data_IF_282360222598
#
_entry.id   IF_282360222598
#
_cell.length_a   1.000
_cell.length_b   1.000
_cell.length_c   1.000
_cell.angle_alpha   90.00
_cell.angle_beta   90.00
_cell.angle_gamma   90.00
#
_symmetry.space_group_name_H-M   'P 1'
#
loop_
_entity.id
_entity.type
_entity.pdbx_description
1 polymer ?
#
# COMPACT_ATOMS: atom_id res chain seq x y z
N UNK A 1 23.22 11.40 -25.94
CA UNK A 1 23.82 12.27 -24.51
C UNK A 1 22.80 10.90 -23.16
N UNK A 2 23.55 9.74 -22.96
CA UNK A 2 23.18 8.89 -21.54
C UNK A 2 22.90 10.06 -20.45
N UNK A 3 21.50 10.19 -19.80
CA UNK A 3 21.27 10.99 -18.72
C UNK A 3 22.13 10.80 -17.79
N UNK A 4 22.46 11.74 -16.98
CA UNK A 4 23.04 11.51 -15.81
C UNK A 4 22.76 12.15 -14.56
N UNK A 5 22.52 11.44 -13.38
CA UNK A 5 22.08 12.27 -12.11
C UNK A 5 22.79 12.23 -11.18
N UNK A 6 22.73 13.09 -10.14
CA UNK A 6 23.87 12.54 -8.67
C UNK A 6 22.83 12.22 -7.90
N UNK A 7 21.82 12.16 -7.61
CA UNK A 7 20.90 11.22 -6.92
C UNK A 7 19.94 10.62 -7.78
N UNK A 8 20.17 9.35 -8.31
CA UNK A 8 18.67 8.33 -8.65
C UNK A 8 17.46 7.83 -7.62
N UNK A 9 16.73 8.26 -7.96
CA UNK A 9 15.48 7.40 -7.22
C UNK A 9 14.74 6.75 -7.71
N UNK A 10 14.76 5.55 -7.31
CA UNK A 10 13.69 4.41 -8.01
C UNK A 10 11.94 4.30 -7.30
N UNK A 11 11.21 4.93 -7.76
CA UNK A 11 9.92 4.74 -6.70
C UNK A 11 9.21 6.13 -6.79
N UNK A 12 8.33 6.79 -6.82
CA UNK A 12 8.01 8.43 -6.56
C UNK A 12 7.23 8.09 -5.57
N UNK A 13 7.04 6.64 -5.09
CA UNK A 13 6.11 6.60 -3.29
C UNK A 13 6.08 7.53 -2.25
N UNK A 14 5.71 7.23 -0.99
CA UNK A 14 6.14 8.03 0.05
C UNK A 14 7.74 8.37 0.29
N UNK A 15 8.35 7.00 0.54
CA UNK A 15 9.80 7.12 0.63
C UNK A 15 10.81 7.96 -0.40
N UNK A 16 10.20 8.06 -1.96
CA UNK A 16 11.48 8.18 -2.78
C UNK A 16 10.93 9.92 -3.04
N UNK A 17 9.84 10.31 -2.94
CA UNK A 17 9.22 12.03 -2.68
C UNK A 17 9.68 12.22 -1.40
N UNK A 18 9.92 11.30 -0.34
CA UNK A 18 10.51 12.32 0.89
C UNK A 18 11.81 12.54 0.85
N UNK A 19 12.75 11.33 0.57
CA UNK A 19 14.09 11.29 0.61
C UNK A 19 14.31 12.78 -0.60
N UNK A 20 13.51 12.78 -2.11
CA UNK A 20 14.16 13.64 -2.90
C UNK A 20 13.66 15.09 -2.01
N UNK A 21 12.46 15.30 -1.23
CA UNK A 21 12.02 16.84 -0.72
C UNK A 21 13.47 16.89 -0.05
N UNK A 22 13.72 16.04 1.32
CA UNK A 22 14.89 16.13 2.04
C UNK A 22 16.06 16.80 1.32
N UNK A 23 16.69 15.66 0.63
CA UNK A 23 17.66 16.48 -0.02
C UNK A 23 18.12 17.58 -0.48
N UNK A 24 16.60 18.17 -1.58
CA UNK A 24 16.84 19.42 -1.81
C UNK A 24 16.86 20.23 -1.10
N UNK A 25 15.89 20.13 0.26
CA UNK A 25 16.12 21.15 1.47
C UNK A 25 17.16 21.38 1.72
N UNK A 26 18.16 20.31 1.59
CA UNK A 26 19.17 20.69 2.43
C UNK A 26 20.38 21.19 1.40
N UNK A 27 20.44 20.05 0.28
CA UNK A 27 21.34 20.85 -0.56
C UNK A 27 20.78 21.10 -1.99
N UNK A 28 19.99 22.43 -2.23
CA UNK A 28 19.22 22.55 -3.16
C UNK A 28 19.95 22.54 -4.72
N UNK A 29 21.26 22.77 -4.61
CA UNK A 29 22.27 22.29 -6.38
C UNK A 29 22.19 21.13 -6.66
N UNK A 30 21.92 19.73 -6.00
CA UNK A 30 21.73 18.50 -5.69
C UNK A 30 21.33 18.13 -7.39
N UNK A 31 21.63 17.45 -8.69
CA UNK A 31 20.93 17.09 -9.78
C UNK A 31 20.08 15.53 -8.99
N UNK A 32 18.77 15.60 -9.19
CA UNK A 32 17.90 14.48 -8.41
C UNK A 32 17.15 13.92 -9.52
N UNK A 33 17.04 12.82 -10.05
CA UNK A 33 15.69 12.75 -10.88
C UNK A 33 14.75 11.49 -10.13
N UNK A 34 13.60 11.35 -9.98
CA UNK A 34 12.72 10.34 -9.67
C UNK A 34 12.58 9.05 -10.56
N UNK A 35 12.84 8.23 -11.27
CA UNK A 35 11.89 7.06 -11.69
C UNK A 35 10.22 6.52 -11.30
N UNK A 36 9.03 6.66 -11.52
CA UNK A 36 8.23 6.63 -11.31
C UNK A 36 6.89 6.37 -12.56
N UNK A 37 6.38 5.33 -12.95
CA UNK A 37 5.49 5.54 -14.24
C UNK A 37 4.22 5.79 -13.45
N UNK A 38 4.15 5.63 -12.29
CA UNK A 38 2.47 6.45 -12.07
C UNK A 38 2.08 7.83 -12.26
N UNK A 39 1.20 8.08 -12.48
CA UNK A 39 0.85 9.71 -12.74
C UNK A 39 0.26 10.36 -11.63
N UNK A 40 -0.30 9.00 -10.84
CA UNK A 40 -0.87 9.65 -9.45
C UNK A 40 -0.15 8.65 -7.87
N UNK A 41 -0.38 9.89 -7.17
CA UNK A 41 0.34 9.49 -5.88
C UNK A 41 -0.90 8.98 -5.11
N UNK A 42 -0.85 7.71 -4.16
CA UNK A 42 -1.56 7.07 -3.38
C UNK A 42 -1.51 7.31 -1.82
N UNK A 43 -2.14 8.07 -1.07
CA UNK A 43 -2.11 7.93 0.46
C UNK A 43 -3.20 6.62 1.15
N UNK A 44 -2.04 5.20 0.46
CA UNK A 44 -2.65 4.11 1.42
C UNK A 44 -2.75 4.00 2.18
N UNK A 45 -2.41 4.22 3.43
CA UNK A 45 -2.64 4.21 4.97
C UNK A 45 -4.08 4.55 5.34
N UNK A 46 -4.81 5.61 4.66
CA UNK A 46 -5.87 5.99 4.45
C UNK A 46 -7.25 4.43 3.73
N UNK A 47 -6.93 3.85 3.10
CA UNK A 47 -7.87 2.71 2.10
C UNK A 47 -8.52 1.60 3.23
N UNK A 48 -7.43 1.48 4.86
CA UNK A 48 -8.54 1.10 5.51
C UNK A 48 -9.87 2.10 5.88
N UNK A 49 -9.64 3.21 6.03
CA UNK A 49 -10.71 4.14 6.16
C UNK A 49 -11.84 4.28 5.47
N UNK A 50 -11.02 4.27 4.37
CA UNK A 50 -12.08 4.28 2.57
C UNK A 50 -12.72 2.90 2.90
N UNK A 51 -12.34 1.88 2.78
CA UNK A 51 -13.18 0.26 3.18
C UNK A 51 -13.73 0.55 4.16
N UNK A 52 -14.05 1.32 5.12
CA UNK A 52 -14.39 1.15 6.07
C UNK A 52 -15.93 2.25 6.00
N UNK A 53 -15.81 3.26 4.70
CA UNK A 53 -16.81 4.31 4.83
C UNK A 53 -16.90 5.51 5.48
N UNK A 54 -15.62 5.64 6.01
CA UNK A 54 -15.51 6.84 6.59
C UNK A 54 -14.04 7.76 6.18
N UNK A 55 -13.72 7.56 5.25
CA UNK A 55 -12.52 8.57 4.61
C UNK A 55 -13.21 8.41 2.84
N UNK A 56 -12.79 9.21 1.97
CA UNK A 56 -13.40 9.35 0.70
C UNK A 56 -11.71 9.11 -0.37
N UNK A 57 -12.26 8.31 -1.08
CA UNK A 57 -10.94 7.61 -1.82
C UNK A 57 -10.46 8.43 -2.61
N UNK A 58 -11.11 9.84 -3.12
CA UNK A 58 -10.48 10.88 -3.99
C UNK A 58 -9.64 11.65 -3.02
N UNK A 59 -9.81 11.99 -1.56
CA UNK A 59 -8.74 12.73 -0.62
C UNK A 59 -7.25 11.78 -0.14
N UNK A 60 -7.70 10.53 -0.96
CA UNK A 60 -6.10 9.83 -0.74
C UNK A 60 -5.22 9.71 -2.14
N UNK A 61 -6.17 10.61 -3.61
CA UNK A 61 -4.90 10.70 -4.42
C UNK A 61 -4.26 11.67 -4.83
N UNK A 62 -3.74 12.12 -5.54
CA UNK A 62 -3.18 13.48 -5.94
C UNK A 62 -2.33 12.98 -7.16
N UNK A 63 -2.18 14.05 -8.16
CA UNK A 63 -1.34 13.84 -9.22
C UNK A 63 0.44 14.02 -8.70
N UNK A 64 1.03 12.65 -9.08
CA UNK A 64 2.37 12.76 -9.23
C UNK A 64 3.20 13.84 -9.36
N UNK A 65 3.02 14.69 -10.30
CA UNK A 65 3.56 15.47 -10.44
C UNK A 65 3.19 16.94 -9.22
N UNK A 66 2.13 16.75 -8.88
CA UNK A 66 1.88 17.83 -7.67
C UNK A 66 2.73 17.42 -6.39
N UNK A 67 3.69 16.74 -6.30
CA UNK A 67 3.82 15.76 -5.33
C UNK A 67 5.64 15.86 -5.38
N UNK A 68 5.81 15.96 -6.49
CA UNK A 68 7.48 16.21 -7.34
C UNK A 68 8.25 17.48 -6.61
N UNK A 69 9.05 17.73 -6.04
CA UNK A 69 9.54 18.58 -5.35
C UNK A 69 10.11 19.35 -6.57
N UNK A 70 10.16 21.04 -6.46
CA UNK A 70 10.48 21.78 -7.42
C UNK A 70 12.37 21.28 -7.56
N UNK A 71 12.68 21.42 -8.96
CA UNK A 71 13.82 21.39 -9.45
C UNK A 71 14.48 19.86 -9.70
N UNK A 72 13.01 18.60 -9.02
CA UNK A 72 13.69 17.22 -8.99
C UNK A 72 13.21 17.11 -10.26
N UNK A 73 13.71 16.61 -11.36
CA UNK A 73 13.50 15.68 -12.58
C UNK A 73 12.46 14.59 -12.44
N UNK A 74 11.41 14.51 -12.69
CA UNK A 74 10.70 13.26 -12.93
C UNK A 74 10.34 13.00 -14.49
N UNK A 75 11.27 11.31 -14.34
CA UNK A 75 11.43 9.96 -15.57
C UNK A 75 9.99 9.15 -15.05
N UNK A 76 9.09 9.87 -16.17
CA UNK A 76 7.62 9.02 -16.30
C UNK A 76 7.59 7.86 -17.26
N UNK A 77 8.57 6.72 -16.47
CA UNK A 77 9.23 5.75 -16.75
C UNK A 77 9.02 4.43 -15.68
N UNK A 78 9.41 3.28 -16.22
CA UNK A 78 9.56 1.96 -15.23
C UNK A 78 10.66 1.77 -15.33
N UNK A 79 11.74 1.77 -13.99
CA UNK A 79 12.80 0.51 -13.87
C UNK A 79 12.63 -0.55 -13.82
N UNK A 80 13.78 -1.20 -15.02
CA UNK A 80 13.63 -2.54 -15.59
C UNK A 80 14.88 -3.44 -14.94
N UNK A 81 16.54 -2.75 -15.27
CA UNK A 81 17.37 -3.76 -14.87
C UNK A 81 18.15 -2.78 -13.86
N UNK A 82 18.91 -3.41 -12.81
CA UNK A 82 20.09 -2.26 -12.10
C UNK A 82 21.19 -2.79 -12.66
N UNK A 83 21.82 -2.54 -12.99
CA UNK A 83 23.40 -2.45 -13.23
C UNK A 83 24.37 -1.44 -12.49
N UNK A 84 24.77 -2.29 -11.32
CA UNK A 84 25.32 -1.69 -10.25
C UNK A 84 26.63 -1.22 -10.51
N UNK A 85 27.11 -2.14 -11.15
CA UNK A 85 28.78 -2.28 -11.76
C UNK A 85 29.10 -1.65 -12.37
N UNK A 86 27.66 -0.65 -13.42
CA UNK A 86 28.05 0.52 -14.19
C UNK A 86 27.48 1.70 -13.59
N UNK A 87 27.17 2.10 -12.60
CA UNK A 87 26.26 3.18 -12.03
C UNK A 87 24.96 3.18 -12.57
N UNK A 88 24.58 2.10 -13.66
CA UNK A 88 23.46 2.95 -14.24
C UNK A 88 21.77 1.88 -14.19
N UNK A 89 20.73 2.28 -14.07
CA UNK A 89 19.41 1.82 -14.43
C UNK A 89 18.94 1.65 -15.55
N UNK A 90 18.08 0.99 -16.31
CA UNK A 90 18.06 0.48 -17.33
C UNK A 90 16.10 1.07 -16.93
N UNK A 91 15.63 1.58 -18.63
CA UNK A 91 14.04 1.61 -17.92
C UNK A 91 13.27 0.97 -19.27
N UNK A 92 12.45 0.84 -19.29
CA UNK A 92 11.25 0.92 -20.11
C UNK A 92 11.60 1.86 -21.30
N UNK A 93 11.35 2.38 -21.53
CA UNK A 93 11.12 3.59 -22.62
C UNK A 93 12.45 4.63 -22.57
N UNK A 94 13.33 4.84 -21.73
CA UNK A 94 13.85 6.02 -21.85
C UNK A 94 15.31 5.83 -21.93
N UNK A 95 15.82 4.05 -21.92
CA UNK A 95 17.26 3.48 -21.74
C UNK A 95 18.17 3.54 -20.61
N UNK A 96 19.63 3.64 -20.70
CA UNK A 96 19.96 3.76 -19.44
C UNK A 96 20.30 4.65 -19.23
N UNK A 97 20.22 4.84 -17.70
CA UNK A 97 20.62 6.42 -16.37
C UNK A 97 21.36 6.05 -15.55
N UNK A 98 22.72 6.68 -16.16
CA UNK A 98 23.88 6.85 -14.90
C UNK A 98 23.42 7.81 -13.62
N UNK A 99 23.82 6.97 -12.42
CA UNK A 99 23.84 8.07 -11.13
C UNK A 99 25.52 7.83 -10.74
N UNK A 100 25.44 9.28 -9.45
CA UNK A 100 26.40 8.62 -8.47
C UNK A 100 26.01 7.93 -7.52
N UNK A 101 25.29 8.48 -6.88
CA UNK A 101 24.39 7.23 -5.96
C UNK A 101 22.50 6.66 -6.36
N UNK A 102 22.48 6.01 -5.83
CA UNK A 102 21.04 5.53 -6.27
C UNK A 102 20.65 4.84 -4.96
N UNK A 103 18.95 5.64 -5.14
CA UNK A 103 18.18 5.16 -3.93
C UNK A 103 16.84 4.50 -4.26
N UNK A 104 17.01 2.89 -3.47
CA UNK A 104 15.76 2.13 -4.12
C UNK A 104 14.60 2.32 -2.92
N UNK A 105 13.76 3.21 -3.44
CA UNK A 105 11.98 3.25 -2.78
C UNK A 105 10.93 2.73 -4.09
N UNK A 106 10.84 1.37 -4.33
CA UNK A 106 10.24 0.82 -5.44
C UNK A 106 8.96 0.41 -4.40
N UNK A 107 8.73 0.22 -2.84
CA UNK A 107 7.87 -0.25 -1.94
C UNK A 107 7.78 -1.74 -2.55
N UNK A 108 6.55 -2.24 -2.54
CA UNK A 108 6.44 -3.92 -2.15
C UNK A 108 5.09 -4.32 -3.79
N UNK A 109 5.21 -5.21 -3.87
CA UNK A 109 3.96 -5.85 -4.92
C UNK A 109 3.39 -6.71 -4.47
N UNK A 110 1.84 -7.12 -5.05
CA UNK A 110 0.72 -8.28 -4.21
C UNK A 110 0.94 -9.01 -5.07
N UNK A 111 1.33 -10.38 -4.61
CA UNK A 111 1.77 -11.47 -5.14
C UNK A 111 0.00 -12.33 -4.77
N UNK A 112 -0.92 -12.18 -5.76
CA UNK A 112 -2.36 -12.71 -5.52
C UNK A 112 -2.06 -14.14 -6.39
N UNK A 113 -1.16 -14.64 -6.61
CA UNK A 113 -0.74 -16.13 -7.26
C UNK A 113 -1.00 -17.12 -6.04
N UNK A 114 -0.20 -16.91 -5.32
CA UNK A 114 0.27 -17.65 -3.88
C UNK A 114 -1.34 -18.39 -3.07
N UNK A 115 -2.76 -17.57 -3.61
CA UNK A 115 -3.51 -17.70 -2.45
C UNK A 115 -4.57 -18.50 -3.80
N UNK A 116 -4.17 -20.24 -4.22
CA UNK A 116 -5.18 -20.85 -5.21
C UNK A 116 -6.90 -20.23 -5.21
N UNK A 117 -6.44 -19.83 -6.53
CA UNK A 117 -8.12 -18.96 -6.58
C UNK A 117 -8.76 -17.71 -6.40
N UNK A 118 -7.79 -17.38 -5.39
CA UNK A 118 -7.63 -15.67 -5.15
C UNK A 118 -7.79 -14.67 -6.61
N UNK A 119 -6.91 -14.59 -7.70
CA UNK A 119 -7.06 -13.79 -8.87
C UNK A 119 -8.48 -14.41 -8.85
N UNK A 120 -9.08 -15.19 -9.24
CA UNK A 120 -10.65 -15.34 -10.16
C UNK A 120 -11.51 -14.81 -9.12
N UNK A 121 -11.49 -15.24 -7.70
CA UNK A 121 -11.95 -14.68 -6.57
C UNK A 121 -12.34 -12.86 -6.49
N UNK A 122 -11.14 -12.15 -7.42
CA UNK A 122 -10.99 -10.77 -7.10
C UNK A 122 -12.01 -10.25 -7.93
N UNK A 123 -11.15 -10.79 -9.26
CA UNK A 123 -12.39 -10.64 -10.81
C UNK A 123 -13.61 -10.65 -10.60
N UNK A 124 -13.82 -11.75 -9.75
CA UNK A 124 -15.18 -12.54 -10.04
C UNK A 124 -16.10 -11.12 -8.80
N UNK A 125 -15.59 -10.72 -7.98
CA UNK A 125 -15.99 -10.05 -6.94
C UNK A 125 -16.79 -10.74 -5.54
N UNK A 126 -16.08 -12.12 -5.48
CA UNK A 126 -16.42 -12.92 -4.63
C UNK A 126 -15.50 -12.64 -3.25
N UNK A 127 -14.70 -12.25 -2.97
CA UNK A 127 -14.06 -11.21 -2.45
C UNK A 127 -13.03 -9.96 -2.26
N UNK A 128 -12.85 -8.90 -1.44
CA UNK A 128 -12.66 -7.85 -1.13
C UNK A 128 -11.29 -7.60 -0.90
N UNK A 129 -10.55 -6.36 -1.33
CA UNK A 129 -9.30 -6.34 -0.23
C UNK A 129 -9.07 -4.42 -0.12
N UNK A 130 -8.76 -3.96 0.68
CA UNK A 130 -8.49 -2.82 1.03
C UNK A 130 -7.48 -2.51 0.07
N UNK A 131 -6.15 -3.35 0.17
CA UNK A 131 -5.22 -2.86 -0.55
C UNK A 131 -5.34 -2.78 -2.06
N UNK A 132 -6.16 -3.51 -2.97
CA UNK A 132 -6.85 -3.61 -4.13
C UNK A 132 -8.13 -2.44 -4.26
N UNK A 133 -8.62 -2.50 -3.89
CA UNK A 133 -9.71 -1.78 -4.05
C UNK A 133 -10.69 -1.65 -2.54
N UNK A 134 -10.52 -0.48 -1.83
CA UNK A 134 -10.95 -0.34 -0.88
C UNK A 134 -12.19 0.46 -0.72
N UNK A 135 -13.06 0.94 -1.80
CA UNK A 135 -14.04 1.06 -1.82
C UNK A 135 -15.54 0.19 -2.40
N UNK A 136 -14.60 -1.08 -3.22
CA UNK A 136 -15.39 -2.56 -3.03
C UNK A 136 -15.53 -2.91 -1.99
N UNK A 137 -14.35 -2.84 -0.82
CA UNK A 137 -14.59 -3.83 0.32
C UNK A 137 -16.38 -2.78 1.03
N UNK A 138 -15.69 -1.86 0.92
CA UNK A 138 -17.01 -1.01 1.29
C UNK A 138 -18.50 -1.06 1.29
N UNK A 139 -18.45 -1.07 -0.44
CA UNK A 139 -19.22 -1.95 -0.84
C UNK A 139 -19.96 -3.66 -0.42
N UNK A 140 -19.22 -4.59 -0.58
CA UNK A 140 -19.17 -5.88 0.42
C UNK A 140 -20.09 -5.48 2.17
N UNK A 141 -19.53 -4.56 3.07
CA UNK A 141 -19.54 -4.51 3.91
C UNK A 141 -21.32 -3.77 3.89
N UNK A 142 -21.78 -2.99 2.82
CA UNK A 142 -23.14 -2.32 3.09
C UNK A 142 -23.84 -3.35 2.42
N UNK A 143 -23.42 -4.34 1.56
CA UNK A 143 -24.19 -5.39 1.24
C UNK A 143 -24.41 -6.50 2.40
N UNK A 144 -23.88 -6.68 3.00
CA UNK A 144 -23.70 -7.91 4.22
C UNK A 144 -24.73 -7.87 4.77
N UNK A 145 -25.51 -8.79 4.89
CA UNK A 145 -26.72 -9.55 5.34
C UNK A 145 -26.75 -10.57 6.43
N UNK A 146 -25.62 -10.74 6.80
CA UNK A 146 -25.40 -11.84 8.25
C UNK A 146 -24.37 -13.05 7.61
N UNK A 147 -24.32 -13.85 8.84
CA UNK A 147 -23.69 -15.40 8.40
C UNK A 147 -22.26 -14.93 9.14
N UNK A 148 -21.18 -15.65 8.05
CA UNK A 148 -19.84 -15.60 8.69
C UNK A 148 -19.19 -14.17 7.97
N UNK A 149 -18.43 -13.32 8.65
CA UNK A 149 -17.53 -12.22 8.14
C UNK A 149 -15.88 -12.49 8.40
N UNK A 150 -15.56 -13.33 7.53
CA UNK A 150 -14.19 -13.43 7.28
C UNK A 150 -13.11 -12.36 7.05
N UNK A 151 -11.48 -11.95 7.77
CA UNK A 151 -10.83 -11.29 7.42
C UNK A 151 -9.10 -12.03 7.48
N UNK A 152 -8.32 -11.88 6.39
CA UNK A 152 -7.24 -12.59 6.24
C UNK A 152 -5.73 -11.75 6.58
N UNK A 153 -5.14 -12.31 6.82
CA UNK A 153 -3.53 -11.48 6.75
C UNK A 153 -2.65 -12.48 6.29
N UNK A 154 -1.76 -12.49 5.38
CA UNK A 154 -0.80 -13.61 4.25
C UNK A 154 0.13 -13.39 5.62
N UNK A 155 0.92 -15.01 5.04
CA UNK A 155 2.08 -15.37 6.19
C UNK A 155 3.36 -14.70 5.71
N UNK A 156 3.32 -13.46 4.71
CA UNK A 156 4.07 -13.34 4.18
C UNK A 156 4.49 -12.05 4.47
N UNK A 157 5.89 -11.13 4.24
CA UNK A 157 5.80 -9.84 4.93
C UNK A 157 4.67 -8.71 4.15
N UNK A 158 3.90 -8.18 4.80
CA UNK A 158 2.98 -6.79 4.13
C UNK A 158 3.37 -5.45 4.99
N UNK A 159 2.84 -4.53 3.79
CA UNK A 159 2.70 -3.53 4.73
C UNK A 159 1.59 -2.89 5.43
N UNK A 160 1.91 -2.27 6.65
CA UNK A 160 1.01 -2.08 7.48
C UNK A 160 0.68 -3.03 8.22
N UNK A 161 0.84 -4.12 8.85
CA UNK A 161 0.65 -5.82 9.61
C UNK A 161 -0.66 -5.38 9.95
N UNK A 162 -1.23 -4.43 10.83
CA UNK A 162 -2.18 -4.27 11.60
C UNK A 162 -3.63 -3.74 10.43
N UNK A 163 -3.15 -3.76 9.49
CA UNK A 163 -4.75 -3.49 8.64
C UNK A 163 -5.75 -4.24 8.39
N UNK A 164 -5.16 -5.64 8.32
CA UNK A 164 -6.56 -6.75 8.08
C UNK A 164 -7.24 -6.41 9.35
N UNK A 165 -6.73 -6.42 10.60
CA UNK A 165 -7.34 -6.46 11.78
C UNK A 165 -8.03 -4.72 12.04
N UNK A 166 -7.52 -3.67 11.70
CA UNK A 166 -8.39 -2.53 11.28
C UNK A 166 -9.58 -2.31 10.85
N UNK A 167 -9.82 -3.19 9.61
CA UNK A 167 -10.68 -3.35 8.77
C UNK A 167 -11.85 -4.26 9.68
N UNK A 168 -11.27 -5.01 9.94
CA UNK A 168 -12.44 -6.28 10.85
C UNK A 168 -13.04 -5.45 12.03
N UNK A 169 -12.15 -4.50 12.75
CA UNK A 169 -12.97 -3.55 14.09
C UNK A 169 -13.85 -3.01 13.77
N UNK A 170 -13.45 -2.05 12.18
CA UNK A 170 -14.49 -1.20 11.99
C UNK A 170 -15.82 -1.82 11.48
N UNK A 171 -15.38 -2.81 10.57
CA UNK A 171 -16.62 -3.95 10.08
C UNK A 171 -17.54 -4.21 11.40
N UNK A 172 -17.14 -4.77 12.43
CA UNK A 172 -17.97 -5.22 13.51
C UNK A 172 -18.52 -3.66 14.18
N UNK A 173 -17.89 -2.76 14.87
CA UNK A 173 -18.59 -1.42 14.72
C UNK A 173 -19.57 -1.53 14.24
N UNK A 174 -19.66 -1.74 12.54
CA UNK A 174 -20.59 -1.21 11.57
C UNK A 174 -21.59 -2.24 11.70
N UNK A 175 -21.25 -3.57 11.46
CA UNK A 175 -22.30 -4.21 12.15
C UNK A 175 -23.24 -4.09 13.27
N UNK A 176 -22.83 -3.62 14.41
CA UNK A 176 -23.29 -3.66 15.32
C UNK A 176 -24.43 -2.37 15.05
N UNK A 177 -23.90 -1.22 14.64
CA UNK A 177 -24.91 -0.18 14.22
C UNK A 177 -25.48 -0.26 13.41
N UNK A 178 -25.63 -1.68 12.45
CA UNK A 178 -26.72 -1.69 12.09
C UNK A 178 -27.66 -3.06 12.35
N UNK A 179 -27.46 -3.22 13.78
CA UNK A 179 -27.89 -4.42 14.44
C UNK A 179 -27.72 -5.51 13.51
N UNK A 180 -26.98 -5.77 13.33
CA UNK A 180 -26.25 -7.44 12.44
C UNK A 180 -25.43 -8.65 13.66
N UNK A 181 -24.90 -7.82 14.31
CA UNK A 181 -24.14 -8.16 15.72
C UNK A 181 -24.42 -9.94 16.15
N UNK A 182 -26.13 -9.84 16.41
CA UNK A 182 -26.57 -10.91 16.74
C UNK A 182 -27.14 -12.25 15.57
N UNK A 183 -26.57 -11.60 14.45
CA UNK A 183 -26.76 -12.68 13.47
C UNK A 183 -25.43 -12.34 12.48
N UNK A 184 -24.17 -12.95 13.16
CA UNK A 184 -22.71 -12.62 12.60
C UNK A 184 -21.79 -13.31 13.78
N UNK A 185 -20.95 -13.86 12.76
CA UNK A 185 -19.53 -14.34 13.66
C UNK A 185 -18.21 -13.79 12.67
N UNK A 186 -17.82 -12.51 13.32
CA UNK A 186 -17.07 -12.24 12.83
C UNK A 186 -15.37 -12.47 13.54
N UNK A 187 -14.23 -12.86 12.58
CA UNK A 187 -13.05 -13.32 12.91
C UNK A 187 -12.42 -12.96 11.92
N UNK A 188 -10.74 -12.88 12.59
CA UNK A 188 -9.91 -13.00 11.69
C UNK A 188 -9.47 -14.20 11.41
N UNK A 189 -8.66 -15.06 10.09
CA UNK A 189 -7.94 -15.96 10.19
C UNK A 189 -6.01 -15.44 10.32
N UNK A 190 -5.61 -15.43 10.79
CA UNK A 190 -4.13 -15.51 11.56
C UNK A 190 -3.86 -16.41 10.56
N UNK A 191 -2.39 -16.52 10.09
CA UNK A 191 -1.55 -17.74 9.42
C UNK A 191 -0.34 -17.63 10.50
N UNK A 192 -0.19 -16.58 11.57
CA UNK A 192 0.66 -16.28 12.44
C UNK A 192 0.10 -16.41 13.82
N UNK A 193 1.22 -16.68 15.07
CA UNK A 193 1.16 -17.17 16.47
C UNK A 193 0.61 -16.39 17.18
N UNK A 194 0.44 -14.59 16.55
CA UNK A 194 -0.45 -13.72 17.49
C UNK A 194 -1.18 -12.63 16.78
N UNK A 195 -2.02 -12.06 17.41
CA UNK A 195 -2.87 -11.01 16.94
C UNK A 195 -1.37 -9.56 16.67
N UNK A 196 -0.80 -9.36 17.53
CA UNK A 196 0.14 -8.49 17.46
C UNK A 196 1.63 -8.63 18.00
N UNK A 197 2.71 -8.34 17.20
CA UNK A 197 4.13 -8.72 17.47
C UNK A 197 4.64 -7.92 18.99
N UNK A 198 3.92 -6.63 19.31
CA UNK A 198 4.37 -6.18 20.63
C UNK A 198 3.47 -6.76 21.49
N UNK A 199 3.46 -7.33 22.92
CA UNK A 199 2.65 -7.81 24.01
C UNK A 199 1.48 -7.33 24.26
N UNK A 200 2.48 -5.93 24.64
CA UNK A 200 0.98 -4.83 25.07
C UNK A 200 0.03 -4.50 24.19
N UNK A 201 -0.23 -4.84 22.69
CA UNK A 201 -1.36 -4.62 22.00
C UNK A 201 -2.09 -5.79 21.82
N UNK A 202 -1.22 -7.33 22.22
CA UNK A 202 -2.27 -8.10 21.97
C UNK A 202 -2.85 -8.47 23.10
N UNK A 203 -2.97 -7.95 24.45
CA UNK A 203 -3.31 -8.39 25.89
C UNK A 203 -4.91 -8.26 24.87
N UNK A 204 -4.90 -6.24 24.72
CA UNK A 204 -5.98 -5.20 24.96
C UNK A 204 -7.15 -5.93 23.93
N UNK A 205 -6.70 -6.59 22.78
CA UNK A 205 -6.90 -6.88 21.66
C UNK A 205 -7.94 -8.31 22.03
N UNK A 206 -6.95 -9.31 22.58
CA UNK A 206 -8.02 -10.26 23.16
C UNK A 206 -9.12 -10.20 23.76
N UNK A 207 -9.14 -9.30 24.45
CA UNK A 207 -9.95 -9.01 25.55
C UNK A 207 -11.46 -8.64 24.95
N UNK A 208 -10.74 -7.62 24.13
CA UNK A 208 -12.45 -6.93 23.25
C UNK A 208 -12.76 -8.01 22.06
N UNK A 209 -12.27 -8.79 21.42
CA UNK A 209 -12.09 -9.69 19.86
C UNK A 209 -11.13 -11.31 19.98
N UNK A 210 -12.22 -12.11 20.49
CA UNK A 210 -11.73 -13.45 20.73
C UNK A 210 -11.30 -13.88 19.34
N UNK A 211 -9.94 -14.82 19.35
CA UNK A 211 -9.57 -15.34 18.19
C UNK A 211 -10.78 -16.46 17.71
N UNK A 212 -11.29 -16.79 16.38
CA UNK A 212 -11.96 -17.87 16.33
C UNK A 212 -11.25 -19.42 16.65
#
# INVERSE_FOLDING_TARGET
MEKHFQILIIGGGTGGIMVAAQLKNKQPGLSIAIIEPSEKHYYQPAFTLVGAGTYKMEKTIREEASLIPSGVEWIKDKATILRPEENKVETEKCGSIGYDYLIVAAGLVYDLSLIAGLEEALAKGVVCSNYIDPEYTWKCLQGFKGGNAIFTQPTTPIKCGGAPQKIMYLAADYFKRKGLDKKNKCGVCHAGFSHFRRKGYCRNTHESYPSV
#
